data_IF_430158775106
#
_entry.id   IF_430158775106
#
_cell.length_a   1.000
_cell.length_b   1.000
_cell.length_c   1.000
_cell.angle_alpha   90.00
_cell.angle_beta   90.00
_cell.angle_gamma   90.00
#
_symmetry.space_group_name_H-M   'P 1'
#
loop_
_entity.id
_entity.type
_entity.pdbx_description
1 polymer ?
#
# COMPACT_ATOMS: atom_id res chain seq x y z
N UNK A 1 -16.12 -1.96 17.18
CA UNK A 1 -14.79 -1.55 16.49
C UNK A 1 -14.73 -1.84 14.99
N UNK A 2 -14.03 -0.32 14.32
CA UNK A 2 -14.07 -0.19 13.17
C UNK A 2 -12.82 -1.45 12.56
N UNK A 3 -13.67 -1.97 11.14
CA UNK A 3 -13.18 -3.07 10.46
C UNK A 3 -12.61 -1.84 9.50
N UNK A 4 -11.20 -1.48 10.00
CA UNK A 4 -10.09 -0.92 9.03
C UNK A 4 -8.95 -1.77 8.29
N UNK A 5 -8.82 -1.63 7.37
CA UNK A 5 -7.58 -1.96 6.79
C UNK A 5 -6.06 -1.21 6.85
N UNK A 6 -5.11 -2.06 7.48
CA UNK A 6 -3.71 -0.79 7.60
C UNK A 6 -2.59 -1.26 6.73
N UNK A 7 -1.54 -0.28 6.34
CA UNK A 7 -0.58 -1.01 5.74
C UNK A 7 0.66 -0.84 7.17
N UNK A 8 1.46 -1.28 6.73
CA UNK A 8 2.44 -1.60 7.79
C UNK A 8 3.55 -1.53 6.77
N UNK A 9 4.56 -0.69 6.79
CA UNK A 9 6.01 -0.72 6.56
C UNK A 9 7.07 -0.92 7.41
N UNK A 10 7.72 -2.11 7.31
CA UNK A 10 8.56 -2.19 8.33
C UNK A 10 10.00 -2.09 7.63
N UNK A 11 10.81 -0.76 8.58
CA UNK A 11 12.45 -1.29 7.61
C UNK A 11 13.34 -2.65 7.87
N UNK A 12 13.84 -2.08 6.80
CA UNK A 12 14.80 -3.40 6.97
C UNK A 12 16.46 -2.88 7.08
N UNK A 13 16.84 -1.89 7.08
CA UNK A 13 18.04 -1.14 6.56
C UNK A 13 18.20 -0.95 5.21
N UNK A 14 18.89 -0.15 4.71
CA UNK A 14 19.07 0.14 3.06
C UNK A 14 18.51 0.48 2.13
N UNK A 15 17.40 1.61 2.93
CA UNK A 15 16.09 1.63 2.19
C UNK A 15 15.44 0.42 1.72
N UNK A 16 15.39 -0.76 2.82
CA UNK A 16 14.56 -1.83 2.35
C UNK A 16 13.54 -1.79 3.60
N UNK A 17 12.12 -2.73 3.16
CA UNK A 17 11.12 -2.91 3.99
C UNK A 17 10.51 -4.25 3.77
N UNK A 18 9.97 -4.50 4.87
CA UNK A 18 8.80 -4.88 4.88
C UNK A 18 7.50 -4.97 4.54
N UNK A 19 6.38 -5.06 4.00
CA UNK A 19 5.27 -3.85 3.66
C UNK A 19 4.02 -5.04 4.12
N UNK A 20 2.83 -5.21 5.10
CA UNK A 20 2.20 -5.53 5.64
C UNK A 20 0.64 -5.36 5.43
N UNK A 21 -0.14 -6.01 5.03
CA UNK A 21 -1.76 -5.71 5.17
C UNK A 21 -2.14 -5.92 5.91
N UNK A 22 -3.04 -5.61 6.77
CA UNK A 22 -3.63 -6.03 8.55
C UNK A 22 -4.74 -5.57 8.04
N UNK A 23 -5.67 -6.39 8.65
CA UNK A 23 -6.84 -6.13 9.13
C UNK A 23 -7.11 -6.68 10.80
N UNK A 24 -7.84 -4.84 11.92
CA UNK A 24 -7.16 -5.11 12.92
C UNK A 24 -5.86 -5.62 13.62
N UNK A 25 -5.43 -6.29 14.39
CA UNK A 25 -4.11 -7.65 14.81
C UNK A 25 -3.89 -8.63 13.86
N UNK A 26 -4.98 -8.67 12.62
CA UNK A 26 -4.49 -9.73 12.10
C UNK A 26 -3.53 -9.14 10.83
N UNK A 27 -2.92 -10.62 9.77
CA UNK A 27 -1.99 -9.81 9.08
C UNK A 27 -3.12 -10.85 7.97
N UNK A 28 -3.03 -10.41 6.59
CA UNK A 28 -3.74 -10.83 5.65
C UNK A 28 -2.89 -10.69 4.50
N UNK A 29 -1.93 -9.88 3.99
CA UNK A 29 -0.93 -10.35 3.52
C UNK A 29 0.43 -9.80 3.78
N UNK A 30 1.41 -10.13 3.42
CA UNK A 30 2.76 -9.75 3.13
C UNK A 30 3.71 -9.80 2.24
N UNK A 31 4.42 -8.41 1.74
CA UNK A 31 5.74 -8.98 0.71
C UNK A 31 6.94 -8.79 1.82
N UNK A 32 7.61 -9.66 1.74
CA UNK A 32 8.34 -9.82 2.89
C UNK A 32 9.58 -8.75 2.90
N UNK A 33 9.40 -8.27 1.49
CA UNK A 33 10.94 -7.52 0.87
C UNK A 33 10.80 -6.64 -0.03
N UNK A 34 10.67 -5.22 -0.04
CA UNK A 34 11.09 -4.38 -0.54
C UNK A 34 12.08 -3.61 -1.28
N UNK A 35 12.08 -3.22 -2.31
CA UNK A 35 13.65 -2.25 -2.50
C UNK A 35 13.14 -0.71 -2.54
N UNK A 36 14.13 0.08 -2.42
CA UNK A 36 13.58 1.80 -2.46
C UNK A 36 12.15 1.59 -1.86
N UNK A 37 12.07 1.54 -0.32
CA UNK A 37 10.67 1.46 0.24
C UNK A 37 10.62 2.84 0.51
N UNK A 38 11.77 3.99 0.88
CA UNK A 38 11.24 5.25 0.30
C UNK A 38 10.50 6.20 -0.25
N UNK A 39 10.48 5.17 -1.55
CA UNK A 39 10.07 5.35 -2.79
C UNK A 39 8.26 5.12 -2.75
N UNK A 40 8.71 4.28 -2.40
CA UNK A 40 7.38 3.76 -2.20
C UNK A 40 6.65 4.50 -1.14
N UNK A 41 6.79 4.74 0.36
CA UNK A 41 6.07 5.50 1.19
C UNK A 41 5.93 7.01 0.89
N UNK A 42 6.90 7.22 -0.27
CA UNK A 42 6.95 8.74 -0.39
C UNK A 42 5.26 9.03 -1.37
N UNK A 43 5.71 7.72 -2.65
CA UNK A 43 4.16 8.26 -2.98
C UNK A 43 2.85 7.72 -2.51
N UNK A 44 3.12 6.78 -1.87
CA UNK A 44 1.28 6.72 -0.89
C UNK A 44 1.15 7.88 -0.07
N UNK A 45 2.39 8.74 0.65
CA UNK A 45 1.84 9.93 1.31
C UNK A 45 1.84 11.08 0.29
N UNK A 46 1.74 11.25 -1.09
CA UNK A 46 1.50 11.82 -1.92
C UNK A 46 -0.14 11.44 -2.39
N UNK A 47 -0.27 10.33 -2.33
CA UNK A 47 -1.74 9.82 -2.85
C UNK A 47 -2.52 10.01 -1.74
N UNK A 48 -2.05 10.00 -0.29
CA UNK A 48 -2.70 10.10 0.92
C UNK A 48 -3.29 11.96 0.89
N UNK A 49 -2.06 12.76 0.56
CA UNK A 49 -2.09 13.95 0.53
C UNK A 49 -3.18 13.96 -0.20
N UNK A 50 -3.35 13.61 -1.59
CA UNK A 50 -4.31 14.10 -2.53
C UNK A 50 -6.06 13.76 -2.35
N UNK A 51 -6.15 12.40 -1.74
CA UNK A 51 -6.88 12.12 -0.91
C UNK A 51 -7.65 13.03 0.12
N UNK A 52 -6.62 13.58 0.62
CA UNK A 52 -7.25 14.86 1.55
C UNK A 52 -8.21 15.90 0.88
N UNK A 53 -7.03 16.05 -0.20
CA UNK A 53 -7.55 17.45 -0.66
C UNK A 53 -8.29 17.10 -1.94
N UNK A 54 -9.41 15.78 -1.90
CA UNK A 54 -10.40 15.46 -3.09
C UNK A 54 -9.78 15.77 -4.46
N UNK A 55 -8.53 15.72 -4.44
CA UNK A 55 -7.64 15.48 -6.09
C UNK A 55 -6.99 14.14 -6.14
N UNK A 56 -7.18 12.99 -5.59
CA UNK A 56 -6.79 11.80 -6.00
C UNK A 56 -7.21 11.39 -7.48
N UNK A 57 -6.47 10.81 -7.38
CA UNK A 57 -6.93 9.77 -9.28
C UNK A 57 -7.70 8.63 -8.74
N UNK A 58 -8.93 8.16 -9.54
CA UNK A 58 -9.25 7.53 -9.17
C UNK A 58 -8.77 5.42 -9.16
N UNK A 59 -7.83 5.74 -10.09
CA UNK A 59 -6.83 4.50 -10.34
C UNK A 59 -5.65 5.31 -9.89
N UNK A 60 -4.91 4.55 -8.55
CA UNK A 60 -3.70 4.83 -8.38
C UNK A 60 -2.71 3.44 -8.45
N UNK A 61 -1.75 3.62 -9.12
CA UNK A 61 -0.65 2.31 -9.30
C UNK A 61 0.95 2.47 -8.85
N UNK A 62 1.14 1.52 -7.64
CA UNK A 62 2.27 1.86 -7.15
C UNK A 62 3.18 0.30 -7.86
N UNK A 63 4.22 0.58 -8.38
CA UNK A 63 5.19 -1.05 -8.09
C UNK A 63 6.24 -1.22 -7.16
N UNK A 64 6.02 -1.79 -6.20
CA UNK A 64 7.12 -2.36 -5.16
C UNK A 64 8.00 -3.31 -6.10
N UNK A 65 9.33 -2.76 -6.18
CA UNK A 65 10.52 -3.95 -6.26
C UNK A 65 10.81 -4.67 -4.89
N UNK A 66 11.07 -5.98 -5.50
CA UNK A 66 11.19 -7.16 -4.58
C UNK A 66 12.90 -7.84 -4.86
N UNK A 67 13.74 -8.33 -4.41
CA UNK A 67 14.86 -8.88 -4.67
C UNK A 67 14.50 -10.27 -5.32
N UNK A 68 15.78 -10.48 -6.41
CA UNK A 68 15.64 -11.69 -7.60
C UNK A 68 14.70 -11.75 -8.94
N UNK A 69 14.47 -10.10 -8.51
CA UNK A 69 13.65 -9.67 -9.87
C UNK A 69 12.04 -10.05 -9.78
N UNK A 70 11.18 -9.96 -8.70
CA UNK A 70 10.06 -10.10 -8.21
C UNK A 70 9.60 -8.76 -8.44
N UNK A 71 8.49 -8.18 -8.77
CA UNK A 71 7.50 -7.08 -8.83
C UNK A 71 6.87 -7.25 -8.04
N UNK A 72 5.82 -6.41 -7.35
CA UNK A 72 4.83 -6.02 -7.27
C UNK A 72 4.14 -5.28 -7.74
N UNK A 73 2.68 -4.89 -7.58
CA UNK A 73 2.05 -3.87 -8.30
C UNK A 73 0.87 -3.75 -7.15
N UNK A 74 0.83 -2.88 -6.55
CA UNK A 74 -0.32 -2.16 -5.65
C UNK A 74 -1.18 -1.11 -6.51
N UNK A 75 -2.41 -2.08 -6.95
CA UNK A 75 -3.60 -0.94 -7.01
C UNK A 75 -4.58 -0.75 -6.52
N UNK A 76 -4.81 0.75 -6.09
CA UNK A 76 -6.10 1.38 -5.45
C UNK A 76 -6.90 1.78 -6.44
N UNK A 77 -8.40 1.50 -6.40
CA UNK A 77 -9.45 2.06 -7.36
C UNK A 77 -10.57 2.39 -6.43
N UNK A 78 -10.89 3.60 -7.00
CA UNK A 78 -11.69 4.13 -6.56
C UNK A 78 -12.88 4.45 -7.36
N UNK A 79 -14.15 3.96 -6.81
CA UNK A 79 -15.56 4.46 -6.88
C UNK A 79 -16.73 4.90 -7.08
N UNK A 80 -17.09 6.06 -7.06
CA UNK A 80 -18.01 6.38 -5.69
C UNK A 80 -17.40 6.35 -4.02
N UNK A 81 -18.48 5.73 -3.53
CA UNK A 81 -17.92 5.45 -2.05
C UNK A 81 -17.26 3.70 -1.85
N UNK A 82 -17.05 3.07 -3.29
CA UNK A 82 -16.13 1.76 -3.18
C UNK A 82 -14.79 2.29 -3.21
N UNK A 83 -14.27 1.65 -2.54
CA UNK A 83 -12.74 1.07 -3.20
C UNK A 83 -12.37 -0.39 -2.97
N UNK A 84 -11.04 -0.57 -3.83
CA UNK A 84 -11.12 -1.78 -4.19
C UNK A 84 -9.18 -1.28 -3.87
N UNK A 85 -8.46 -2.75 -3.26
CA UNK A 85 -7.21 -2.40 -3.04
C UNK A 85 -6.79 -4.05 -3.28
N UNK A 86 -5.58 -3.66 -4.38
CA UNK A 86 -5.38 -5.10 -4.69
C UNK A 86 -4.25 -4.95 -5.22
N UNK A 87 -3.24 -6.27 -5.01
CA UNK A 87 -1.90 -6.34 -5.20
C UNK A 87 -1.44 -7.58 -6.19
N UNK A 88 -0.95 -7.64 -7.01
CA UNK A 88 -0.37 -8.49 -8.10
C UNK A 88 1.04 -8.76 -7.68
N UNK A 89 1.27 -9.73 -7.96
CA UNK A 89 3.03 -10.47 -8.24
C UNK A 89 3.13 -10.34 -9.77
N UNK A 90 4.24 -9.95 -10.20
CA UNK A 90 4.57 -9.68 -11.87
C UNK A 90 5.78 -11.36 -11.72
N UNK A 91 4.97 -12.21 -12.52
CA UNK A 91 5.66 -12.88 -12.51
C UNK A 91 6.15 -13.26 -14.34
N UNK A 92 7.31 -13.82 -14.76
CA UNK A 92 6.88 -13.73 -15.90
C UNK A 92 6.30 -13.05 -17.15
N UNK A 93 6.11 -11.51 -16.79
CA UNK A 93 4.97 -10.57 -17.79
C UNK A 93 3.84 -11.13 -17.63
N UNK A 94 3.80 -11.51 -16.68
CA UNK A 94 2.07 -11.75 -15.84
C UNK A 94 1.79 -11.08 -14.79
N UNK A 95 0.82 -10.33 -14.75
CA UNK A 95 0.38 -10.39 -13.24
C UNK A 95 -1.00 -11.03 -13.10
N UNK A 96 -0.73 -11.58 -11.66
CA UNK A 96 -1.01 -12.44 -11.10
C UNK A 96 -1.52 -11.82 -9.68
N UNK A 97 -2.77 -11.69 -9.81
CA UNK A 97 -3.38 -11.28 -8.33
C UNK A 97 -2.88 -12.24 -7.10
N UNK A 98 -2.92 -11.45 -6.21
CA UNK A 98 -2.08 -12.37 -4.97
C UNK A 98 -3.02 -11.68 -3.57
N UNK A 99 -3.13 -10.87 -3.57
CA UNK A 99 -4.22 -10.17 -2.73
C UNK A 99 -5.49 -8.92 -2.99
N UNK A 100 -6.25 -9.22 -2.85
CA UNK A 100 -7.73 -8.60 -3.02
C UNK A 100 -8.72 -7.83 -1.86
N UNK A 101 -8.60 -6.67 -1.70
CA UNK A 101 -9.66 -6.11 -0.50
C UNK A 101 -10.32 -4.97 -0.81
N UNK A 102 -11.63 -5.11 -0.20
CA UNK A 102 -12.50 -4.25 -0.66
C UNK A 102 -13.00 -3.79 0.50
N UNK A 103 -13.83 -2.01 0.24
CA UNK A 103 -14.01 -1.67 1.39
C UNK A 103 -14.41 0.04 0.98
N UNK A 104 -14.60 0.60 1.87
CA UNK A 104 -15.85 1.93 1.94
C UNK A 104 -13.92 2.92 1.67
N UNK A 105 -14.39 4.19 1.41
CA UNK A 105 -13.90 5.38 1.02
C UNK A 105 -12.91 6.07 1.98
N UNK A 106 -13.77 6.14 3.61
CA UNK A 106 -13.71 6.34 5.22
C UNK A 106 -12.63 5.21 5.48
N UNK A 107 -12.58 3.72 4.67
CA UNK A 107 -11.65 2.72 5.00
C UNK A 107 -9.95 2.87 4.27
N UNK A 108 -10.36 3.76 3.47
CA UNK A 108 -8.91 4.05 2.33
C UNK A 108 -8.35 5.44 3.68
N UNK A 109 -9.20 6.37 3.73
CA UNK A 109 -8.35 7.44 4.19
C UNK A 109 -8.05 7.08 5.96
N UNK A 110 -8.61 6.46 6.95
CA UNK A 110 -7.86 6.05 7.76
C UNK A 110 -6.58 5.33 7.84
N UNK A 111 -6.42 4.12 6.68
CA UNK A 111 -5.06 3.09 5.83
C UNK A 111 -4.31 4.68 5.36
N UNK A 112 -4.71 5.77 5.08
CA UNK A 112 -3.79 6.91 4.67
C UNK A 112 -3.20 7.21 5.42
N UNK A 113 -3.99 7.71 6.42
CA UNK A 113 -3.32 8.17 7.91
C UNK A 113 -2.10 7.27 8.99
N UNK A 114 -2.11 6.26 8.65
CA UNK A 114 -1.51 5.31 9.56
C UNK A 114 -0.16 5.49 8.71
N UNK A 115 0.04 5.59 7.30
CA UNK A 115 0.98 5.73 6.59
C UNK A 115 1.84 7.04 6.08
N UNK A 116 0.87 8.15 7.18
CA UNK A 116 1.57 9.26 7.11
C UNK A 116 2.20 9.09 8.51
N UNK A 117 2.02 8.91 9.27
CA UNK A 117 2.50 8.39 10.78
C UNK A 117 3.96 7.70 10.72
N UNK A 118 4.03 6.70 9.76
CA UNK A 118 4.91 5.81 9.03
C UNK A 118 6.18 6.65 8.67
N UNK A 119 5.90 7.87 7.69
CA UNK A 119 7.02 8.35 7.12
C UNK A 119 7.30 9.24 8.17
N UNK A 120 6.79 10.00 9.21
CA UNK A 120 7.56 10.90 9.92
C UNK A 120 8.50 9.78 11.15
N UNK A 121 7.71 8.70 11.76
CA UNK A 121 9.16 7.79 12.32
C UNK A 121 9.99 7.00 11.79
N UNK A 122 9.59 6.72 10.31
CA UNK A 122 10.36 6.17 9.42
C UNK A 122 11.56 7.74 8.92
N UNK A 123 13.03 7.68 9.39
CA UNK A 123 13.63 8.45 8.82
C UNK A 123 14.25 8.17 7.08
N UNK A 124 14.07 7.82 6.35
CA UNK A 124 14.17 7.05 5.29
C UNK A 124 15.08 8.87 4.53
#
# INVERSE_FOLDING_TARGET
>A
MSNYLAIGVYPKGDKRAGVVFRKNKGILYRITTVERADQFVSKMYEYATDLKNNREKPEFLVQLNSPRKRSHVLEIAISGDKVELRVYEMIEGCAKLRFNWQGAREGLFALMNDIGVMRLVMRF
#
